data_IF_105189946086
#
_entry.id   IF_105189946086
#
_cell.length_a   1.000
_cell.length_b   1.000
_cell.length_c   1.000
_cell.angle_alpha   90.00
_cell.angle_beta   90.00
_cell.angle_gamma   90.00
#
_symmetry.space_group_name_H-M   'P 1'
#
loop_
_entity.id
_entity.type
_entity.pdbx_description
1 polymer ?
#
# COMPACT_ATOMS: atom_id res chain seq x y z
N UNK A 1 3.75 -14.49 -7.93
CA UNK A 1 3.17 -13.27 -8.23
C UNK A 1 5.07 -12.36 -7.32
N UNK A 2 5.65 -11.80 -8.15
CA UNK A 2 6.64 -10.97 -7.79
C UNK A 2 6.09 -9.79 -7.07
N UNK A 3 6.90 -9.47 -5.55
CA UNK A 3 6.42 -8.51 -4.81
C UNK A 3 6.05 -6.74 -5.02
N UNK A 4 7.12 -6.86 -6.25
CA UNK A 4 7.28 -5.61 -7.19
C UNK A 4 6.04 -5.14 -7.73
N UNK A 5 5.21 -6.46 -8.81
CA UNK A 5 4.01 -5.88 -9.11
C UNK A 5 3.09 -5.99 -8.59
N UNK A 6 3.00 -6.77 -7.39
CA UNK A 6 1.81 -6.66 -6.31
C UNK A 6 1.63 -4.88 -5.54
N UNK A 7 2.85 -4.35 -5.21
CA UNK A 7 3.40 -3.01 -5.07
C UNK A 7 2.75 -1.79 -5.85
N UNK A 8 2.82 -2.47 -7.21
CA UNK A 8 2.20 -1.76 -8.35
C UNK A 8 1.10 -1.24 -8.95
N UNK A 9 0.51 -2.45 -8.61
CA UNK A 9 -1.03 -2.49 -8.59
C UNK A 9 -1.42 -2.03 -7.60
N UNK A 10 -1.23 -2.33 -6.01
CA UNK A 10 -1.69 -1.34 -5.74
C UNK A 10 -1.63 0.02 -4.85
N UNK A 11 -0.67 0.42 -5.89
CA UNK A 11 -0.40 1.93 -5.96
C UNK A 11 -1.34 2.77 -7.14
N UNK A 12 -1.43 1.81 -8.25
CA UNK A 12 -2.00 2.07 -9.03
C UNK A 12 -3.67 2.49 -9.16
N UNK A 13 -4.11 1.39 -8.16
CA UNK A 13 -5.58 1.10 -7.58
C UNK A 13 -6.11 2.56 -6.65
N UNK A 14 -4.95 2.53 -5.71
CA UNK A 14 -5.19 3.73 -5.19
C UNK A 14 -5.02 4.76 -5.63
N UNK A 15 -4.31 5.38 -6.47
CA UNK A 15 -4.28 6.51 -7.23
C UNK A 15 -5.33 6.76 -8.22
N UNK A 16 -6.12 5.72 -8.62
CA UNK A 16 -7.09 5.57 -9.52
C UNK A 16 -8.16 5.98 -8.27
N UNK A 17 -8.69 5.22 -7.04
CA UNK A 17 -9.39 5.86 -6.77
C UNK A 17 -9.19 7.04 -5.82
N UNK A 18 -7.98 7.35 -5.68
CA UNK A 18 -8.30 9.13 -5.45
C UNK A 18 -8.49 9.66 -5.78
N UNK A 19 -8.20 9.51 -7.41
CA UNK A 19 -8.90 10.66 -8.24
C UNK A 19 -10.54 10.67 -8.35
N UNK A 20 -11.59 9.86 -7.82
CA UNK A 20 -12.55 9.70 -7.90
C UNK A 20 -13.04 9.56 -6.25
N UNK A 21 -12.12 10.41 -5.54
CA UNK A 21 -12.22 10.77 -4.27
C UNK A 21 -12.95 12.21 -4.18
N UNK A 22 -13.48 12.67 -3.94
CA UNK A 22 -14.64 13.68 -3.68
C UNK A 22 -14.59 14.54 -2.36
N UNK A 23 -14.64 14.18 -1.48
CA UNK A 23 -14.95 14.15 0.04
C UNK A 23 -14.00 13.99 0.42
N UNK A 24 -14.51 14.39 2.05
CA UNK A 24 -13.15 13.64 3.14
C UNK A 24 -13.51 12.19 3.44
N UNK A 25 -15.21 12.05 3.67
CA UNK A 25 -15.61 10.48 4.06
C UNK A 25 -14.55 9.73 2.50
N UNK A 26 -14.96 10.03 1.57
CA UNK A 26 -13.73 9.22 0.63
C UNK A 26 -12.55 8.66 1.09
N UNK A 27 -12.00 9.84 0.86
CA UNK A 27 -10.83 9.54 1.45
C UNK A 27 -10.31 8.85 2.83
N UNK A 28 -11.19 9.04 3.70
CA UNK A 28 -10.90 8.25 5.37
C UNK A 28 -10.81 6.57 4.46
N UNK A 29 -12.38 6.74 3.78
CA UNK A 29 -12.19 5.05 3.81
C UNK A 29 -11.38 4.55 2.19
N UNK A 30 -10.95 5.38 1.70
CA UNK A 30 -9.57 4.90 0.70
C UNK A 30 -8.10 4.67 1.54
N UNK A 31 -7.94 5.71 2.69
CA UNK A 31 -7.14 5.05 3.66
C UNK A 31 -6.97 4.00 4.37
N UNK A 32 -8.35 3.46 5.29
CA UNK A 32 -8.79 2.72 5.94
C UNK A 32 -8.66 1.26 4.91
N UNK A 33 -8.80 1.07 3.83
CA UNK A 33 -8.62 0.26 3.04
C UNK A 33 -7.09 0.21 2.16
N UNK A 34 -6.53 0.84 2.07
CA UNK A 34 -4.71 0.82 1.86
C UNK A 34 -4.09 0.67 2.92
N UNK A 35 -4.20 1.50 4.15
CA UNK A 35 -3.45 1.46 5.33
C UNK A 35 -4.00 0.81 6.55
N UNK A 36 -5.04 0.46 6.43
CA UNK A 36 -5.90 0.26 7.87
C UNK A 36 -4.92 -1.00 8.13
N UNK A 37 -5.18 -1.89 8.99
CA UNK A 37 -5.25 -2.89 10.06
C UNK A 37 -5.25 -3.81 8.68
N UNK A 38 -6.31 -4.22 8.02
CA UNK A 38 -6.48 -5.04 6.86
C UNK A 38 -6.56 -4.54 5.07
N UNK A 39 -5.61 -3.44 5.48
CA UNK A 39 -5.35 -3.45 4.24
C UNK A 39 -4.32 -3.67 3.36
N UNK A 40 -4.87 -3.23 2.09
CA UNK A 40 -3.77 -4.21 0.63
C UNK A 40 -2.40 -4.06 1.09
N UNK A 41 -1.99 -3.04 1.84
CA UNK A 41 -0.33 -2.92 2.59
C UNK A 41 -0.12 -3.74 3.39
N UNK A 42 -0.80 -3.78 4.66
CA UNK A 42 -0.79 -4.45 5.65
C UNK A 42 -0.59 -5.78 5.30
N UNK A 43 -1.69 -6.14 4.32
CA UNK A 43 -1.95 -8.08 3.95
C UNK A 43 -0.50 -8.41 3.18
N UNK A 44 0.39 -6.88 2.56
CA UNK A 44 1.79 -7.55 1.98
C UNK A 44 3.02 -7.30 2.81
N UNK A 45 2.45 -6.44 3.80
CA UNK A 45 3.29 -6.74 5.19
C UNK A 45 3.64 -7.90 5.76
N UNK A 46 2.35 -8.79 5.66
CA UNK A 46 2.65 -9.92 6.24
C UNK A 46 2.71 -11.07 5.41
N UNK A 47 2.79 -11.10 4.29
CA UNK A 47 3.33 -12.16 3.19
C UNK A 47 4.71 -11.68 3.22
N UNK A 48 5.17 -10.55 3.79
CA UNK A 48 6.81 -10.15 3.69
C UNK A 48 7.24 -11.06 4.95
N UNK A 49 7.00 -11.39 5.69
CA UNK A 49 7.44 -12.43 6.37
C UNK A 49 7.14 -13.87 6.53
N UNK A 50 6.88 -14.18 4.79
CA UNK A 50 7.18 -15.77 4.09
C UNK A 50 8.36 -15.56 3.46
N UNK A 51 9.25 -14.44 3.00
CA UNK A 51 10.51 -14.24 1.85
C UNK A 51 11.70 -14.75 3.35
N UNK A 52 12.76 -14.94 2.02
CA UNK A 52 13.97 -15.26 2.85
C UNK A 52 14.16 -13.99 3.21
N UNK A 53 15.17 -14.64 4.23
CA UNK A 53 15.87 -13.60 5.56
C UNK A 53 16.32 -11.94 4.59
N UNK A 54 17.15 -12.62 3.09
CA UNK A 54 17.70 -11.61 2.61
C UNK A 54 17.06 -11.09 1.62
N UNK A 55 15.68 -10.83 1.62
CA UNK A 55 14.71 -10.20 0.95
C UNK A 55 13.88 -9.32 1.65
N UNK A 56 14.08 -9.47 3.16
CA UNK A 56 12.88 -9.06 3.96
C UNK A 56 13.13 -7.11 3.72
N UNK A 57 14.45 -7.05 4.23
CA UNK A 57 14.96 -5.66 4.28
C UNK A 57 14.18 -4.62 2.75
N UNK A 58 14.71 -5.82 2.13
CA UNK A 58 14.49 -4.88 0.69
C UNK A 58 13.17 -4.66 0.48
N UNK A 59 12.31 -5.65 0.97
CA UNK A 59 10.47 -5.53 0.57
C UNK A 59 10.52 -4.86 1.64
N UNK A 60 11.01 -4.72 3.09
CA UNK A 60 9.82 -3.70 3.89
C UNK A 60 10.40 -2.30 3.42
N UNK A 61 11.74 -1.93 2.89
CA UNK A 61 11.97 -0.53 1.90
C UNK A 61 10.89 -0.50 1.63
N UNK A 62 10.80 -1.34 0.28
CA UNK A 62 9.78 -0.80 -1.00
C UNK A 62 8.01 -0.63 -0.57
N UNK A 63 7.77 -1.47 1.01
CA UNK A 63 6.38 -1.01 1.41
C UNK A 63 6.54 0.11 1.75
N UNK A 64 7.62 0.62 3.08
CA UNK A 64 7.30 1.54 2.96
C UNK A 64 7.64 2.81 2.65
N UNK A 65 8.28 2.60 1.13
CA UNK A 65 8.16 3.88 0.26
C UNK A 65 6.72 4.33 -0.08
N UNK A 66 6.32 2.74 -0.84
CA UNK A 66 5.24 3.05 -1.32
C UNK A 66 3.84 3.63 -0.02
N UNK A 67 3.80 3.20 1.18
CA UNK A 67 3.25 3.51 1.95
C UNK A 67 3.39 5.33 2.20
N UNK A 68 4.58 5.12 2.55
CA UNK A 68 4.79 6.97 2.41
C UNK A 68 4.51 7.97 1.30
N UNK A 69 4.36 7.39 0.37
CA UNK A 69 3.71 7.90 -0.88
C UNK A 69 2.41 8.29 -0.97
N UNK A 70 1.62 6.70 -0.51
CA UNK A 70 0.11 7.16 -0.76
C UNK A 70 -0.40 7.78 0.66
N UNK A 71 0.53 8.15 1.76
CA UNK A 71 0.54 9.12 2.78
C UNK A 71 0.33 10.44 2.51
N UNK A 72 1.26 11.03 1.92
CA UNK A 72 1.25 11.97 0.40
C UNK A 72 -0.02 12.24 0.02
N UNK A 73 -0.05 11.54 -0.81
CA UNK A 73 -1.13 11.60 -1.63
C UNK A 73 -2.80 11.99 -1.16
N UNK A 74 -2.84 11.16 0.13
CA UNK A 74 -4.20 11.24 0.93
C UNK A 74 -3.96 12.83 1.59
N UNK A 75 -3.00 12.74 2.09
CA UNK A 75 -2.75 14.23 3.18
C UNK A 75 -2.77 15.67 2.13
#
# INVERSE_FOLDING_TARGET
>A
MDMQEQLRKIQEEAANQLENVRDKAGLDALRLKMLGKKGDLTQLLRSMGQLPAKERPKAGQMINVVRERLTEQMD
#
